data_IF_567085619032
#
_entry.id   IF_567085619032
#
_cell.length_a   1.000
_cell.length_b   1.000
_cell.length_c   1.000
_cell.angle_alpha   90.00
_cell.angle_beta   90.00
_cell.angle_gamma   90.00
#
_symmetry.space_group_name_H-M   'P 1'
#
loop_
_entity.id
_entity.type
_entity.pdbx_description
1 polymer ?
#
# COMPACT_ATOMS: atom_id res chain seq x y z
N UNK A 1 -22.48 18.88 -41.84
CA UNK A 1 -21.51 18.37 -41.58
C UNK A 1 -21.81 17.52 -39.96
N UNK A 2 -22.05 16.30 -40.30
CA UNK A 2 -23.35 15.70 -40.34
C UNK A 2 -23.13 14.47 -38.67
N UNK A 3 -23.99 14.57 -38.18
CA UNK A 3 -24.52 13.84 -36.83
C UNK A 3 -24.03 12.34 -37.16
N UNK A 4 -23.38 11.91 -38.61
CA UNK A 4 -22.83 10.82 -38.16
C UNK A 4 -21.83 10.86 -38.29
N UNK A 5 -20.59 11.94 -38.22
CA UNK A 5 -19.52 11.52 -37.62
C UNK A 5 -19.51 11.52 -36.38
N UNK A 6 -20.35 12.68 -35.37
CA UNK A 6 -20.56 12.03 -33.97
C UNK A 6 -20.92 10.98 -33.38
N UNK A 7 -21.62 9.93 -33.97
CA UNK A 7 -22.34 8.77 -34.43
C UNK A 7 -21.23 7.75 -33.83
N UNK A 8 -20.13 7.88 -34.76
CA UNK A 8 -18.84 7.19 -34.72
C UNK A 8 -18.40 7.84 -33.89
N UNK A 9 -17.88 8.79 -33.66
CA UNK A 9 -16.81 9.18 -32.54
C UNK A 9 -17.50 8.60 -31.29
N UNK A 10 -18.66 8.51 -31.02
CA UNK A 10 -19.40 7.68 -30.05
C UNK A 10 -18.94 6.21 -30.11
N UNK A 11 -19.39 6.23 -31.05
CA UNK A 11 -19.38 4.54 -30.94
C UNK A 11 -17.77 3.81 -30.95
N UNK A 12 -16.66 4.75 -31.51
CA UNK A 12 -15.66 4.52 -31.37
C UNK A 12 -15.23 4.84 -29.70
N UNK A 13 -15.35 5.66 -29.34
CA UNK A 13 -15.29 5.99 -27.97
C UNK A 13 -15.66 5.12 -27.03
N UNK A 14 -17.12 4.24 -26.92
CA UNK A 14 -17.68 2.84 -26.95
C UNK A 14 -16.90 1.77 -27.06
N UNK A 15 -16.35 1.41 -28.20
CA UNK A 15 -15.38 0.27 -28.33
C UNK A 15 -14.15 0.28 -27.60
N UNK A 16 -13.59 1.56 -27.30
CA UNK A 16 -12.11 1.51 -26.79
C UNK A 16 -12.36 1.62 -25.41
N UNK A 17 -13.41 2.29 -24.81
CA UNK A 17 -13.60 1.59 -23.36
C UNK A 17 -13.84 0.06 -22.77
N UNK A 18 -15.05 -0.24 -24.43
CA UNK A 18 -15.00 -1.75 -23.63
C UNK A 18 -13.83 -2.36 -24.55
N UNK A 19 -12.86 -2.11 -24.98
CA UNK A 19 -11.21 -2.93 -24.97
C UNK A 19 -10.57 -2.36 -23.71
N UNK A 20 -10.73 -1.59 -23.26
CA UNK A 20 -9.76 -1.14 -21.94
C UNK A 20 -10.88 -1.97 -21.01
N UNK A 21 -12.00 -1.98 -20.67
CA UNK A 21 -12.87 -2.84 -19.86
C UNK A 21 -12.30 -5.10 -19.93
N UNK A 22 -12.07 -5.10 -21.05
CA UNK A 22 -11.48 -6.26 -21.32
C UNK A 22 -10.39 -6.58 -21.41
N UNK A 23 -9.27 -5.69 -21.72
CA UNK A 23 -7.97 -6.18 -20.74
C UNK A 23 -7.85 -5.85 -19.18
N UNK A 24 -8.61 -4.96 -18.51
CA UNK A 24 -8.57 -4.90 -17.09
C UNK A 24 -9.09 -6.47 -16.61
N UNK A 25 -10.37 -7.16 -17.35
CA UNK A 25 -10.77 -8.33 -16.71
C UNK A 25 -9.82 -9.16 -16.93
N UNK A 26 -8.54 -8.95 -17.94
CA UNK A 26 -7.52 -10.06 -18.17
C UNK A 26 -6.59 -10.25 -17.46
N UNK A 27 -5.87 -9.07 -16.63
CA UNK A 27 -5.28 -8.90 -15.53
C UNK A 27 -5.90 -9.21 -14.22
N UNK A 28 -6.87 -9.84 -14.27
CA UNK A 28 -7.69 -10.09 -13.00
C UNK A 28 -7.50 -11.34 -12.91
N UNK A 29 -7.49 -12.11 -14.11
CA UNK A 29 -7.38 -13.66 -14.44
C UNK A 29 -6.13 -14.29 -14.32
N UNK A 30 -5.32 -13.93 -14.22
CA UNK A 30 -3.81 -13.89 -14.01
C UNK A 30 -3.43 -14.01 -12.41
N UNK A 31 -4.20 -13.66 -11.64
CA UNK A 31 -3.81 -13.83 -10.52
C UNK A 31 -4.60 -15.29 -9.44
N UNK A 32 -5.42 -15.70 -10.50
CA UNK A 32 -5.35 -17.46 -10.22
C UNK A 32 -4.33 -18.51 -10.73
N UNK A 33 -3.30 -18.76 -10.16
CA UNK A 33 -3.26 -20.81 -10.21
C UNK A 33 -1.41 -19.90 -9.81
N UNK A 34 -0.95 -19.87 -8.12
CA UNK A 34 0.36 -20.71 -7.94
C UNK A 34 -0.25 -21.18 -6.83
N UNK A 35 -0.15 -22.10 -6.20
CA UNK A 35 -0.20 -23.05 -5.19
C UNK A 35 0.08 -22.64 -4.11
N UNK A 36 0.45 -21.69 -3.72
CA UNK A 36 0.63 -21.49 -1.59
C UNK A 36 -0.55 -20.70 -1.28
N UNK A 37 -1.54 -21.00 -0.31
CA UNK A 37 -2.35 -19.95 0.05
C UNK A 37 -1.67 -19.08 0.82
N UNK A 38 -2.36 -18.03 -0.44
CA UNK A 38 -2.48 -16.58 -0.20
C UNK A 38 -3.65 -16.21 1.13
N UNK A 39 -3.28 -15.53 2.56
CA UNK A 39 -3.68 -15.48 2.85
C UNK A 39 -4.58 -14.15 2.04
N UNK A 40 -5.74 -13.96 1.96
CA UNK A 40 -6.07 -12.77 1.33
C UNK A 40 -6.59 -11.93 1.94
N UNK A 41 -5.30 -10.91 2.16
CA UNK A 41 -5.55 -9.58 2.42
C UNK A 41 -6.21 -8.91 1.34
N UNK A 42 -7.46 -8.47 1.61
CA UNK A 42 -8.36 -7.42 1.59
C UNK A 42 -7.83 -6.15 1.03
N UNK A 43 -7.07 -5.47 0.43
CA UNK A 43 -7.12 -4.41 -0.22
C UNK A 43 -7.99 -3.50 -0.38
N UNK A 44 -9.06 -2.97 0.43
CA UNK A 44 -10.21 -2.11 0.00
C UNK A 44 -8.97 -1.01 0.07
N UNK A 45 -9.59 -0.78 -1.20
CA UNK A 45 -8.87 0.84 -1.45
C UNK A 45 -10.34 1.81 -1.02
N UNK A 46 -9.93 2.67 -0.01
CA UNK A 46 -10.81 3.10 1.23
C UNK A 46 -10.31 4.72 1.27
N UNK A 47 -11.80 5.19 1.33
CA UNK A 47 -12.20 6.78 0.91
C UNK A 47 -11.43 7.47 2.16
N UNK A 48 -10.65 8.75 1.72
CA UNK A 48 -10.40 9.46 2.59
C UNK A 48 -10.81 10.40 2.73
N UNK A 49 -11.25 10.25 4.03
CA UNK A 49 -12.75 11.09 4.66
C UNK A 49 -11.74 11.71 5.80
N UNK A 50 -11.03 13.10 5.70
CA UNK A 50 -10.22 13.53 6.70
C UNK A 50 -11.01 13.83 8.06
N UNK A 51 -11.31 13.16 9.38
CA UNK A 51 -11.05 14.02 10.48
C UNK A 51 -10.12 13.83 11.02
N UNK A 52 -10.03 15.08 11.80
CA UNK A 52 -8.98 16.00 12.38
C UNK A 52 -8.80 14.62 14.17
N UNK A 53 -8.38 13.45 13.59
CA UNK A 53 -7.90 12.21 14.99
C UNK A 53 -6.26 12.65 15.02
N UNK A 54 -6.76 12.74 16.74
CA UNK A 54 -5.11 12.96 17.58
C UNK A 54 -4.49 11.84 16.95
N UNK A 55 -3.64 11.26 16.14
CA UNK A 55 -2.73 10.13 16.18
C UNK A 55 -2.07 9.93 17.30
N UNK A 56 -1.66 9.05 17.77
CA UNK A 56 -0.75 8.68 19.12
C UNK A 56 0.13 7.42 18.17
N UNK A 57 1.35 7.12 19.08
CA UNK A 57 2.21 6.29 19.02
C UNK A 57 1.74 4.97 18.96
N UNK A 58 0.84 4.27 20.14
CA UNK A 58 0.14 3.31 20.09
C UNK A 58 -0.95 2.77 18.90
N UNK A 59 -1.00 3.48 17.78
CA UNK A 59 -1.82 3.64 16.87
C UNK A 59 -1.12 2.45 15.81
N UNK A 60 -0.06 2.89 16.01
CA UNK A 60 0.90 1.83 15.58
C UNK A 60 1.15 0.35 15.56
N UNK A 61 0.29 0.15 17.20
CA UNK A 61 1.17 -1.07 17.64
C UNK A 61 0.36 -2.54 17.03
N UNK A 62 0.97 -3.12 16.95
CA UNK A 62 0.12 -4.75 16.22
C UNK A 62 1.33 -5.78 15.47
N UNK A 63 0.48 -6.36 14.24
CA UNK A 63 1.19 -6.74 13.53
C UNK A 63 0.74 -5.68 11.84
N UNK A 64 1.47 -5.47 11.24
CA UNK A 64 1.98 -5.09 10.13
C UNK A 64 2.33 -5.83 8.96
N UNK A 65 1.36 -6.14 7.62
CA UNK A 65 2.23 -6.23 6.58
C UNK A 65 2.32 -5.29 5.63
N UNK A 66 3.43 -5.03 5.60
CA UNK A 66 4.31 -4.17 4.79
C UNK A 66 3.73 -4.25 3.25
N UNK A 67 3.99 -3.87 1.98
CA UNK A 67 4.36 -4.15 1.01
C UNK A 67 4.47 -3.25 -0.16
N UNK A 68 6.16 -3.71 -0.54
CA UNK A 68 6.59 -2.56 -1.26
C UNK A 68 7.01 -2.77 -2.65
N UNK A 69 7.05 -1.85 -3.51
CA UNK A 69 6.52 -1.72 -4.92
C UNK A 69 7.60 -1.54 -5.54
N UNK A 70 8.27 -2.55 -6.06
CA UNK A 70 9.38 -2.38 -6.98
C UNK A 70 8.75 -2.35 -7.95
N UNK A 71 9.84 -0.96 -9.39
CA UNK A 71 9.65 -1.28 -10.75
C UNK A 71 8.99 -2.83 -11.83
N UNK A 72 9.79 -4.42 -10.58
CA UNK A 72 9.17 -5.19 -11.69
C UNK A 72 8.60 -6.11 -10.43
N UNK A 73 8.22 -6.19 -9.49
CA UNK A 73 7.66 -6.96 -8.12
C UNK A 73 7.24 -6.46 -7.09
N UNK A 74 6.47 -6.56 -6.48
CA UNK A 74 6.04 -6.42 -4.93
C UNK A 74 6.80 -7.32 -3.88
N UNK A 75 7.13 -6.76 -3.05
CA UNK A 75 7.71 -7.96 -1.71
C UNK A 75 7.19 -7.42 -0.39
N UNK A 76 6.25 -8.28 0.46
CA UNK A 76 5.32 -8.60 1.20
C UNK A 76 6.61 -8.59 2.65
N UNK A 77 6.47 -7.90 3.40
CA UNK A 77 6.99 -8.55 4.90
C UNK A 77 6.48 -7.73 5.67
N UNK A 78 6.40 -8.60 6.99
CA UNK A 78 5.63 -8.36 8.63
C UNK A 78 6.24 -7.93 9.74
N UNK A 79 5.69 -6.79 9.87
CA UNK A 79 6.34 -6.12 10.81
C UNK A 79 5.31 -6.19 12.43
N UNK A 80 6.24 -6.33 13.52
CA UNK A 80 5.52 -6.64 14.59
C UNK A 80 5.93 -5.23 15.30
N UNK A 81 4.83 -4.52 15.89
CA UNK A 81 5.17 -2.97 16.31
C UNK A 81 4.80 -3.38 17.81
N UNK A 82 5.78 -2.77 18.84
CA UNK A 82 5.27 -2.54 20.14
C UNK A 82 4.37 -1.57 20.35
N UNK A 83 3.95 -1.09 22.03
CA UNK A 83 3.08 0.32 22.51
C UNK A 83 4.46 1.28 22.30
N UNK A 84 5.61 1.49 22.24
CA UNK A 84 6.25 2.37 22.22
C UNK A 84 6.49 2.68 20.57
N UNK A 85 6.06 1.94 19.59
CA UNK A 85 6.25 1.67 17.99
C UNK A 85 7.69 1.01 17.72
N UNK A 86 8.25 0.45 18.57
CA UNK A 86 9.60 -0.40 18.44
C UNK A 86 9.10 -1.78 17.68
N UNK A 87 10.08 -1.90 16.47
CA UNK A 87 9.76 -3.42 15.85
C UNK A 87 10.58 -4.17 16.68
N UNK A 88 9.66 -5.35 17.04
CA UNK A 88 9.68 -6.43 18.08
C UNK A 88 10.34 -7.71 17.02
N UNK A 89 10.16 -7.75 16.43
CA UNK A 89 9.82 -9.04 15.23
C UNK A 89 9.60 -8.49 13.91
N UNK A 90 10.02 -9.26 12.50
CA UNK A 90 10.15 -9.03 11.26
C UNK A 90 10.70 -10.56 10.62
N UNK A 91 10.61 -10.77 9.52
CA UNK A 91 10.75 -11.45 8.35
C UNK A 91 11.22 -10.41 7.25
N UNK A 92 11.93 -9.46 7.22
CA UNK A 92 12.89 -8.75 6.43
C UNK A 92 14.36 -8.49 7.40
N UNK A 93 15.21 -8.89 6.91
CA UNK A 93 16.24 -9.31 7.40
C UNK A 93 17.00 -7.63 7.89
N UNK A 94 17.54 -7.45 9.00
CA UNK A 94 18.24 -6.02 9.38
C UNK A 94 16.60 -4.83 9.71
N UNK A 95 15.90 -5.46 10.41
CA UNK A 95 14.71 -4.21 10.89
C UNK A 95 14.36 -4.34 12.05
N UNK A 96 14.65 -5.55 13.18
CA UNK A 96 15.02 -5.79 14.42
C UNK A 96 15.47 -4.73 15.12
N UNK A 97 14.35 -4.40 16.11
CA UNK A 97 15.02 -3.21 17.01
C UNK A 97 15.01 -1.23 16.20
N UNK A 98 13.99 -1.26 15.21
CA UNK A 98 14.03 0.02 14.82
C UNK A 98 12.24 0.66 15.52
N UNK A 99 12.42 2.17 15.30
CA UNK A 99 11.57 2.67 16.13
C UNK A 99 10.45 3.57 14.62
N UNK A 100 9.14 3.13 14.97
CA UNK A 100 8.03 3.93 14.00
C UNK A 100 7.64 5.17 15.10
N UNK A 101 7.63 6.08 14.15
CA UNK A 101 6.74 7.61 15.19
C UNK A 101 5.26 7.99 14.34
N UNK A 102 4.47 8.38 14.91
CA UNK A 102 3.54 8.81 14.29
C UNK A 102 3.18 10.18 15.10
N UNK A 103 2.76 11.29 13.85
CA UNK A 103 2.98 12.89 14.81
C UNK A 103 1.42 12.75 14.97
N UNK A 104 0.52 14.13 15.36
CA UNK A 104 -0.72 14.36 15.60
C UNK A 104 -1.25 14.61 14.32
N UNK A 105 -0.65 14.39 12.76
CA UNK A 105 -1.53 14.41 11.72
C UNK A 105 -1.51 13.19 10.94
N UNK A 106 -0.82 12.01 12.03
CA UNK A 106 -1.06 10.67 11.32
C UNK A 106 0.36 11.23 10.07
N UNK A 107 1.63 11.51 10.32
CA UNK A 107 2.29 10.80 9.21
C UNK A 107 3.35 9.94 10.01
N UNK A 108 3.76 8.88 9.61
CA UNK A 108 4.65 8.03 10.09
C UNK A 108 6.03 7.82 9.83
N UNK A 109 6.88 8.03 10.69
CA UNK A 109 8.20 7.99 9.82
C UNK A 109 9.07 6.97 10.67
N UNK A 110 10.12 6.07 10.24
CA UNK A 110 10.76 4.89 10.91
C UNK A 110 12.09 5.22 10.36
N UNK A 111 13.12 5.26 10.87
CA UNK A 111 14.50 5.07 10.45
C UNK A 111 15.27 3.07 10.58
N UNK A 112 14.95 2.83 9.85
CA UNK A 112 15.49 1.11 9.84
C UNK A 112 16.92 1.05 9.08
N UNK A 113 17.55 -0.32 9.88
CA UNK A 113 18.95 0.21 9.30
C UNK A 113 18.79 -0.26 7.35
N UNK A 114 19.45 0.76 6.80
CA UNK A 114 19.39 0.67 5.17
C UNK A 114 17.55 1.52 4.33
N UNK A 115 16.94 1.57 5.52
CA UNK A 115 15.17 2.44 5.24
C UNK A 115 15.16 2.79 5.60
N UNK A 116 14.84 4.33 5.15
CA UNK A 116 14.13 5.69 5.70
C UNK A 116 12.43 5.19 5.36
N UNK A 117 11.49 5.31 6.30
CA UNK A 117 10.30 5.00 5.53
C UNK A 117 9.83 6.81 6.51
N UNK A 118 8.44 6.94 4.78
CA UNK A 118 8.21 8.48 5.05
C UNK A 118 6.52 7.83 4.81
N UNK A 119 5.85 7.88 5.51
CA UNK A 119 4.35 7.46 5.42
C UNK A 119 3.40 8.78 6.16
N UNK A 120 2.02 7.69 5.33
CA UNK A 120 0.49 8.29 6.09
C UNK A 120 -0.15 7.40 6.88
N UNK A 121 -0.75 7.31 7.97
CA UNK A 121 -1.25 6.48 8.78
C UNK A 121 -2.67 6.88 8.75
N UNK A 122 -4.05 5.88 8.01
CA UNK A 122 -5.08 6.43 7.82
C UNK A 122 -6.25 6.83 8.90
N UNK A 123 -6.63 7.10 8.90
CA UNK A 123 -7.93 7.63 10.05
C UNK A 123 -9.03 6.51 10.83
N UNK A 124 -8.89 5.15 9.75
CA UNK A 124 -9.14 3.86 10.50
C UNK A 124 -7.63 2.85 11.75
N UNK A 125 -6.82 3.82 11.25
CA UNK A 125 -5.90 3.05 12.00
C UNK A 125 -5.27 1.80 11.96
N UNK A 126 -6.08 1.19 10.40
CA UNK A 126 -5.83 -0.37 10.07
C UNK A 126 -4.90 -0.51 8.51
N UNK A 127 -4.39 1.18 8.29
CA UNK A 127 -3.98 1.15 7.08
C UNK A 127 -2.73 2.03 6.94
N UNK A 128 -1.88 1.85 6.18
CA UNK A 128 -0.57 3.30 5.87
C UNK A 128 -0.39 2.89 4.40
N UNK A 129 0.41 4.15 4.49
CA UNK A 129 1.05 3.84 2.84
C UNK A 129 1.76 5.08 2.32
N UNK A 130 2.60 5.17 1.46
CA UNK A 130 3.58 6.69 1.93
C UNK A 130 5.21 5.80 0.98
N UNK A 131 6.44 6.44 1.31
CA UNK A 131 7.40 6.24 0.36
C UNK A 131 8.62 5.33 1.67
N UNK A 132 9.27 4.48 0.37
CA UNK A 132 10.82 4.05 1.19
C UNK A 132 11.66 4.36 0.48
N UNK A 133 12.65 4.81 1.17
CA UNK A 133 14.19 5.50 0.69
C UNK A 133 15.16 4.57 1.01
N UNK A 134 15.53 3.91 0.28
CA UNK A 134 16.65 2.66 0.59
C UNK A 134 17.92 3.31 0.22
N UNK A 135 19.29 3.05 1.05
CA UNK A 135 20.08 4.31 0.88
C UNK A 135 21.09 3.69 -0.12
N UNK A 136 20.33 2.29 -0.35
CA UNK A 136 21.62 1.70 -2.05
C UNK A 136 20.59 1.57 -3.09
N UNK A 137 19.25 2.17 -3.23
CA UNK A 137 18.52 2.10 -4.38
C UNK A 137 18.30 4.00 -4.99
N UNK A 138 18.58 3.43 -6.12
CA UNK A 138 17.97 4.93 -7.20
C UNK A 138 16.49 5.30 -6.97
N UNK A 139 16.21 6.16 -6.33
CA UNK A 139 14.65 6.40 -6.16
C UNK A 139 14.29 6.06 -4.97
N UNK A 140 12.75 6.44 -4.77
CA UNK A 140 11.90 6.53 -3.66
C UNK A 140 11.16 5.12 -4.03
N UNK A 141 10.56 3.89 -3.32
CA UNK A 141 9.75 3.14 -3.49
C UNK A 141 8.70 3.38 -2.72
N UNK A 142 7.22 3.07 -3.26
CA UNK A 142 6.09 3.02 -3.33
C UNK A 142 5.72 2.30 -2.01
N UNK A 143 5.26 1.94 -0.81
CA UNK A 143 4.94 1.37 0.43
C UNK A 143 3.15 1.60 0.25
N UNK A 144 2.83 0.10 0.78
CA UNK A 144 1.18 0.18 1.28
C UNK A 144 1.54 -0.53 2.61
N UNK A 145 0.61 -0.90 3.76
CA UNK A 145 1.04 -1.46 4.90
C UNK A 145 -0.40 -1.58 5.52
N UNK A 146 -1.25 -2.62 5.82
CA UNK A 146 -2.45 -2.67 6.15
C UNK A 146 -1.68 -3.70 7.91
N UNK A 147 -2.93 -3.14 8.70
CA UNK A 147 -2.85 -3.67 10.54
C UNK A 147 -3.56 -5.40 10.01
N UNK A 148 -3.09 -6.13 10.53
CA UNK A 148 -3.83 -7.45 10.80
C UNK A 148 -4.82 -7.68 11.70
N UNK A 149 -6.02 -7.54 11.72
CA UNK A 149 -6.85 -8.03 13.20
C UNK A 149 -7.09 -9.16 13.32
N UNK A 150 -6.99 -9.39 14.00
CA UNK A 150 -7.82 -10.86 14.91
C UNK A 150 -9.66 -10.90 14.92
#
# INVERSE_FOLDING_TARGET
>A
MPKKVLIFLVLGLVAVSLMLLGTFMQDIGTCNLSKTKPKKVIIQELETTGRHSMFKTSDVEGHWVFFMHLSDRTVAFDLFIDKAGKVIKTNYSGTAGAMLKVDSKGNVRASIPGLVLDGVLDSTASYMRGIIKEKRRRGPVWFSACKVSR
#
